data_IF_737791287634
#
_entry.id   IF_737791287634
#
_cell.length_a   1.000
_cell.length_b   1.000
_cell.length_c   1.000
_cell.angle_alpha   90.00
_cell.angle_beta   90.00
_cell.angle_gamma   90.00
#
_symmetry.space_group_name_H-M   'P 1'
#
loop_
_entity.id
_entity.type
_entity.pdbx_description
1 polymer ?
#
# COMPACT_ATOMS: atom_id res chain seq x y z
N UNK A 1 30.48 -16.52 56.39
CA UNK A 1 30.57 -15.65 55.09
C UNK A 1 30.72 -16.26 53.90
N UNK A 2 31.28 -17.80 53.83
CA UNK A 2 30.31 -18.63 52.62
C UNK A 2 29.59 -19.69 52.07
N UNK A 3 28.62 -19.18 53.41
CA UNK A 3 27.64 -19.64 53.04
C UNK A 3 25.77 -19.04 52.35
N UNK A 4 26.59 -17.52 52.83
CA UNK A 4 25.74 -16.47 52.52
C UNK A 4 25.95 -16.67 50.68
N UNK A 5 27.45 -16.66 50.62
CA UNK A 5 27.70 -16.98 48.64
C UNK A 5 27.11 -17.72 48.25
N UNK A 6 27.22 -18.72 48.89
CA UNK A 6 26.49 -20.42 47.99
C UNK A 6 24.73 -19.86 48.48
N UNK A 7 24.18 -19.20 49.40
CA UNK A 7 23.05 -18.75 49.09
C UNK A 7 22.38 -17.31 47.99
N UNK A 8 23.37 -16.67 47.70
CA UNK A 8 23.17 -15.03 46.80
C UNK A 8 23.81 -16.24 45.43
N UNK A 9 24.42 -17.04 45.23
CA UNK A 9 25.02 -17.73 43.98
C UNK A 9 23.24 -18.81 43.37
N UNK A 10 22.81 -19.23 44.54
CA UNK A 10 21.56 -19.99 44.03
C UNK A 10 20.30 -18.66 43.62
N UNK A 11 20.44 -17.93 44.55
CA UNK A 11 18.81 -17.07 44.15
C UNK A 11 19.86 -16.52 42.59
N UNK A 12 20.81 -15.97 42.39
CA UNK A 12 21.56 -15.53 41.25
C UNK A 12 20.98 -16.54 40.05
N UNK A 13 21.06 -17.79 39.91
CA UNK A 13 20.80 -18.77 39.05
C UNK A 13 19.39 -18.83 39.06
N UNK A 14 18.73 -18.83 39.67
CA UNK A 14 17.12 -18.99 39.69
C UNK A 14 16.72 -17.85 38.75
N UNK A 15 17.32 -16.14 39.46
CA UNK A 15 17.00 -15.12 38.74
C UNK A 15 17.13 -15.30 36.97
N UNK A 16 18.19 -15.77 36.44
CA UNK A 16 19.08 -16.30 35.56
C UNK A 16 17.95 -16.68 34.63
N UNK A 17 17.74 -17.94 34.77
CA UNK A 17 16.59 -18.56 34.38
C UNK A 17 15.26 -18.19 34.55
N UNK A 18 14.75 -17.06 35.26
CA UNK A 18 13.64 -16.81 34.84
C UNK A 18 13.56 -15.51 34.12
N UNK A 19 14.68 -14.82 33.90
CA UNK A 19 15.30 -13.75 32.85
C UNK A 19 15.21 -14.08 31.55
N UNK A 20 15.89 -15.49 31.46
CA UNK A 20 15.46 -16.31 30.13
C UNK A 20 14.34 -16.69 29.74
N UNK A 21 13.38 -17.18 30.79
CA UNK A 21 12.42 -17.96 30.09
C UNK A 21 11.17 -16.42 30.05
N UNK A 22 10.91 -15.19 30.34
CA UNK A 22 10.96 -14.10 30.44
C UNK A 22 11.35 -13.58 29.05
N UNK A 23 12.17 -13.36 28.50
CA UNK A 23 13.14 -13.23 26.86
C UNK A 23 12.55 -13.83 25.82
N UNK A 24 12.31 -15.49 26.21
CA UNK A 24 11.57 -16.26 25.56
C UNK A 24 10.11 -15.89 25.27
N UNK A 25 9.13 -15.90 26.28
CA UNK A 25 7.96 -15.19 26.26
C UNK A 25 7.87 -13.67 25.79
N UNK A 26 8.48 -12.82 25.73
CA UNK A 26 8.32 -11.70 25.21
C UNK A 26 8.95 -11.64 23.74
N UNK A 27 10.19 -12.56 23.45
CA UNK A 27 10.08 -12.85 21.99
C UNK A 27 9.13 -13.37 21.46
N UNK A 28 8.03 -14.36 21.79
CA UNK A 28 7.02 -14.87 21.15
C UNK A 28 5.78 -13.87 21.25
N UNK A 29 5.69 -12.75 21.52
CA UNK A 29 4.71 -11.58 22.52
C UNK A 29 5.16 -11.21 21.25
N UNK A 30 6.56 -10.38 20.90
CA UNK A 30 6.76 -9.39 19.90
C UNK A 30 6.95 -9.93 18.47
N UNK A 31 7.03 -11.48 18.39
CA UNK A 31 6.89 -11.57 16.90
C UNK A 31 4.77 -12.01 16.40
N UNK A 32 4.26 -12.11 17.36
CA UNK A 32 3.14 -12.61 17.31
C UNK A 32 2.35 -10.66 17.17
N UNK A 33 3.00 -10.10 17.87
CA UNK A 33 2.68 -8.40 17.49
C UNK A 33 2.75 -8.15 16.56
N UNK A 34 4.55 -8.31 16.03
CA UNK A 34 4.73 -7.47 14.82
C UNK A 34 3.66 -8.57 13.27
N UNK A 35 3.18 -9.63 13.10
CA UNK A 35 2.67 -10.21 12.37
C UNK A 35 1.07 -9.82 12.35
N UNK A 36 0.61 -9.24 13.31
CA UNK A 36 -0.90 -8.74 13.73
C UNK A 36 -0.67 -7.17 12.99
N UNK A 37 -0.12 -6.35 12.85
CA UNK A 37 0.51 -4.97 12.90
C UNK A 37 0.55 -5.20 11.32
N UNK A 38 2.00 -6.11 10.27
CA UNK A 38 1.67 -6.18 8.98
C UNK A 38 0.79 -6.90 8.76
N UNK A 39 -0.44 -7.73 9.00
CA UNK A 39 -1.93 -7.79 8.27
C UNK A 39 -2.23 -6.73 8.60
N UNK A 40 -2.63 -5.86 9.34
CA UNK A 40 -2.77 -4.62 9.00
C UNK A 40 -2.86 -4.37 8.75
N UNK A 41 -1.41 -3.50 8.08
CA UNK A 41 -0.97 -2.82 6.98
C UNK A 41 -1.10 -3.13 6.01
N UNK A 42 -1.27 -4.51 5.61
CA UNK A 42 -1.45 -4.89 4.31
C UNK A 42 -2.61 -4.85 3.88
N UNK A 43 -3.82 -5.06 4.72
CA UNK A 43 -4.99 -4.70 4.61
C UNK A 43 -5.29 -3.15 4.50
N UNK A 44 -4.84 -1.96 5.06
CA UNK A 44 -4.97 -0.76 4.86
C UNK A 44 -3.76 -0.44 3.20
N UNK A 45 -3.14 -0.91 3.07
CA UNK A 45 -2.36 -1.28 1.58
C UNK A 45 -3.76 -1.88 0.21
N UNK A 46 -4.26 -2.63 0.86
CA UNK A 46 -5.21 -3.50 0.01
C UNK A 46 -6.37 -2.14 -0.03
N UNK A 47 -7.20 -1.53 0.63
CA UNK A 47 -7.84 -0.80 1.08
C UNK A 47 -8.11 0.68 -0.17
N UNK A 48 -6.44 1.07 0.16
CA UNK A 48 -6.16 2.34 -0.82
C UNK A 48 -5.86 1.77 -2.09
N UNK A 49 -5.30 0.81 -2.64
CA UNK A 49 -5.21 -0.04 -3.77
C UNK A 49 -6.71 0.00 -4.40
N UNK A 50 -7.50 -0.30 -3.76
CA UNK A 50 -8.75 -0.31 -3.77
C UNK A 50 -9.16 1.08 -3.92
N UNK A 51 -8.89 2.17 -3.64
CA UNK A 51 -9.62 3.62 -3.81
C UNK A 51 -8.89 3.78 -4.99
N UNK A 52 -7.45 3.72 -5.04
CA UNK A 52 -6.90 3.82 -6.31
C UNK A 52 -7.86 3.42 -7.55
N UNK A 53 -8.25 2.00 -7.74
CA UNK A 53 -8.86 1.65 -9.18
C UNK A 53 -10.24 2.14 -9.03
N UNK A 54 -10.77 2.53 -7.90
CA UNK A 54 -12.31 3.56 -7.91
C UNK A 54 -12.21 4.76 -8.63
N UNK A 55 -11.40 5.41 -8.13
CA UNK A 55 -10.64 6.48 -9.09
C UNK A 55 -10.53 6.31 -10.15
N UNK A 56 -9.66 5.91 -10.67
CA UNK A 56 -9.52 5.73 -11.80
C UNK A 56 -10.80 5.39 -13.21
N UNK A 57 -11.17 4.57 -12.45
CA UNK A 57 -13.01 4.11 -13.23
C UNK A 57 -13.63 5.48 -13.18
N UNK A 58 -13.89 6.23 -12.05
CA UNK A 58 -13.95 7.19 -11.97
C UNK A 58 -13.86 8.41 -13.21
N UNK A 59 -12.07 8.27 -13.03
CA UNK A 59 -12.12 9.28 -14.76
C UNK A 59 -12.38 8.71 -16.00
N UNK A 60 -13.04 7.32 -15.79
CA UNK A 60 -13.63 7.08 -17.59
C UNK A 60 -14.89 7.78 -17.51
N UNK A 61 -15.65 7.48 -16.14
CA UNK A 61 -17.06 8.03 -15.88
C UNK A 61 -16.98 9.46 -16.22
N UNK A 62 -16.08 11.01 -16.05
CA UNK A 62 -15.87 11.62 -16.41
C UNK A 62 -15.39 12.30 -17.95
N UNK A 63 -14.69 11.27 -18.21
CA UNK A 63 -14.56 11.50 -20.03
C UNK A 63 -15.50 11.16 -20.78
N UNK A 64 -16.57 10.05 -20.24
CA UNK A 64 -17.34 9.47 -21.25
C UNK A 64 -18.56 10.60 -20.87
N UNK A 65 -19.06 11.53 -19.54
CA UNK A 65 -19.31 12.12 -19.81
C UNK A 65 -19.09 14.00 -19.73
N UNK A 66 -18.17 14.06 -20.25
CA UNK A 66 -17.82 14.89 -20.65
C UNK A 66 -17.67 14.84 -22.80
N UNK A 67 -17.68 13.78 -23.52
CA UNK A 67 -17.74 13.40 -24.55
C UNK A 67 -19.76 13.42 -25.16
N UNK A 68 -20.00 13.38 -24.19
CA UNK A 68 -21.65 13.34 -24.14
C UNK A 68 -22.26 15.10 -24.00
N UNK A 69 -21.32 15.82 -23.32
CA UNK A 69 -22.08 17.25 -23.06
C UNK A 69 -20.84 17.74 -22.40
N UNK A 70 -20.35 18.50 -23.51
CA UNK A 70 -19.05 19.18 -23.62
C UNK A 70 -19.41 20.57 -22.78
N UNK A 71 -20.43 20.81 -22.80
CA UNK A 71 -20.66 22.48 -23.17
C UNK A 71 -21.76 22.82 -21.53
N UNK A 72 -21.59 21.35 -21.03
CA UNK A 72 -22.60 21.75 -19.64
C UNK A 72 -22.23 22.27 -18.19
N UNK A 73 -21.29 23.84 -18.82
CA UNK A 73 -20.82 24.61 -17.62
C UNK A 73 -20.03 23.71 -16.30
N UNK A 74 -19.43 22.28 -16.36
CA UNK A 74 -18.74 21.74 -15.93
C UNK A 74 -17.43 21.73 -16.08
N UNK A 75 -16.36 21.82 -14.69
CA UNK A 75 -14.62 21.88 -14.86
C UNK A 75 -14.42 20.70 -14.96
N UNK A 76 -14.33 20.12 -16.05
CA UNK A 76 -14.12 18.31 -16.17
C UNK A 76 -12.51 18.26 -16.15
N UNK A 77 -11.57 19.37 -16.20
CA UNK A 77 -10.91 19.49 -15.90
C UNK A 77 -10.18 19.30 -14.69
N UNK A 78 -10.76 20.05 -13.94
CA UNK A 78 -10.86 19.96 -12.24
C UNK A 78 -10.96 18.74 -11.77
N UNK A 79 -12.57 17.90 -12.39
CA UNK A 79 -12.95 16.67 -12.02
C UNK A 79 -11.67 15.67 -11.57
N UNK A 80 -10.75 15.53 -13.20
CA UNK A 80 -9.82 15.03 -13.16
C UNK A 80 -8.75 15.36 -12.42
N UNK A 81 -8.22 16.13 -12.53
CA UNK A 81 -7.19 16.90 -11.58
C UNK A 81 -7.26 16.58 -10.23
N UNK A 82 -8.84 16.35 -9.59
CA UNK A 82 -9.11 16.02 -8.13
C UNK A 82 -8.70 14.35 -8.23
N UNK A 83 -9.02 13.80 -9.48
CA UNK A 83 -8.93 12.36 -8.91
C UNK A 83 -7.73 11.57 -9.19
N UNK A 84 -6.71 12.43 -9.76
CA UNK A 84 -5.19 11.99 -9.74
C UNK A 84 -4.90 12.89 -8.79
N UNK A 85 -5.29 13.78 -8.00
CA UNK A 85 -4.71 13.88 -6.52
C UNK A 85 -4.97 12.90 -5.78
N UNK A 86 -6.35 12.33 -5.64
CA UNK A 86 -6.31 11.10 -4.76
C UNK A 86 -5.91 10.02 -5.16
N UNK A 87 -5.88 9.86 -6.18
CA UNK A 87 -4.76 8.53 -6.68
C UNK A 87 -2.77 8.79 -5.96
N UNK A 88 -2.47 9.94 -6.26
CA UNK A 88 -0.96 10.35 -5.83
C UNK A 88 -1.12 10.07 -4.33
N UNK A 89 -2.13 10.05 -3.43
CA UNK A 89 -2.45 10.81 -2.30
C UNK A 89 -2.36 8.74 -1.80
N UNK A 90 -3.24 8.03 -2.36
CA UNK A 90 -3.11 7.07 -1.97
C UNK A 90 -1.90 6.11 -2.23
N UNK A 91 -1.27 6.59 -3.44
CA UNK A 91 -0.21 5.83 -3.39
C UNK A 91 1.11 6.40 -2.84
N UNK A 92 0.93 7.20 -2.16
CA UNK A 92 1.86 8.28 -0.86
C UNK A 92 1.71 7.69 0.47
N UNK A 93 0.28 7.34 0.69
CA UNK A 93 -0.60 6.15 1.59
C UNK A 93 0.52 5.10 2.15
N UNK A 94 0.23 4.21 0.84
CA UNK A 94 0.74 3.23 0.70
C UNK A 94 2.19 3.03 0.86
N UNK A 95 3.41 4.11 0.07
CA UNK A 95 4.42 4.17 0.56
C UNK A 95 5.11 4.47 1.92
N UNK A 96 3.99 5.12 2.72
CA UNK A 96 4.14 4.99 4.14
C UNK A 96 3.55 3.79 5.06
N UNK A 97 2.71 3.12 4.40
CA UNK A 97 2.32 1.97 5.44
C UNK A 97 3.23 0.75 5.00
N UNK A 98 3.52 0.87 3.70
CA UNK A 98 4.41 -0.70 3.58
C UNK A 98 5.95 -0.58 3.80
N UNK A 99 6.20 -2.15 4.62
CA UNK A 99 7.35 -2.11 5.00
C UNK A 99 8.45 -2.14 3.76
N UNK A 100 9.88 -1.89 4.25
CA UNK A 100 10.61 -1.15 2.84
C UNK A 100 10.83 -2.87 1.76
N UNK A 101 10.37 -3.62 2.72
CA UNK A 101 10.83 -5.10 1.67
C UNK A 101 9.33 -5.49 0.41
N UNK A 102 8.25 -4.85 1.09
CA UNK A 102 6.99 -4.73 0.33
C UNK A 102 6.61 -3.42 -0.29
N UNK A 103 7.48 -2.46 -0.02
CA UNK A 103 7.32 -1.56 -1.04
C UNK A 103 8.54 -1.39 -2.29
N UNK A 104 9.57 -2.62 -2.00
CA UNK A 104 10.65 -2.56 -3.11
C UNK A 104 9.26 -3.58 -4.01
N UNK A 105 8.78 -4.04 -3.63
CA UNK A 105 7.63 -5.36 -4.53
C UNK A 105 7.09 -4.27 -5.80
N UNK A 106 6.15 -3.39 -4.60
CA UNK A 106 4.94 -2.16 -5.46
C UNK A 106 5.77 -1.50 -6.35
N UNK A 107 7.06 -0.86 -5.66
CA UNK A 107 7.98 0.05 -6.84
C UNK A 107 8.37 -0.26 -7.92
N UNK A 108 8.76 -1.92 -8.23
CA UNK A 108 9.03 -2.79 -9.55
C UNK A 108 7.45 -2.81 -10.15
N UNK A 109 6.14 -3.15 -9.58
CA UNK A 109 5.09 -3.17 -10.54
C UNK A 109 4.68 -1.78 -10.96
N UNK A 110 4.82 -0.73 -10.03
CA UNK A 110 4.56 0.73 -10.55
C UNK A 110 5.78 1.51 -11.57
N UNK A 111 7.39 0.88 -11.64
CA UNK A 111 7.98 1.32 -12.50
C UNK A 111 8.24 0.21 -13.26
N UNK A 112 7.82 0.24 -14.52
CA UNK A 112 8.33 -1.25 -15.65
C UNK A 112 8.99 -0.27 -16.45
N UNK A 113 10.06 -1.35 -17.30
CA UNK A 113 10.43 -0.27 -18.13
C UNK A 113 10.26 0.09 -19.32
N UNK A 114 8.64 -0.06 -19.45
CA UNK A 114 8.44 0.75 -20.46
C UNK A 114 7.14 1.84 -19.95
N UNK A 115 6.48 1.39 -18.79
CA UNK A 115 5.58 2.51 -18.02
C UNK A 115 5.90 2.86 -16.74
N UNK A 116 5.66 4.28 -16.41
CA UNK A 116 6.02 4.73 -14.98
C UNK A 116 4.77 5.41 -14.27
N UNK A 117 4.19 4.84 -13.55
CA UNK A 117 2.74 5.18 -13.13
C UNK A 117 2.94 6.75 -12.83
N UNK A 118 3.84 7.32 -11.55
CA UNK A 118 4.69 8.60 -11.15
C UNK A 118 4.11 9.37 -12.47
N UNK A 119 5.27 9.49 -13.73
CA UNK A 119 4.76 10.05 -14.90
C UNK A 119 3.17 10.18 -15.33
N UNK A 120 2.63 9.17 -15.51
CA UNK A 120 1.52 8.96 -15.74
C UNK A 120 0.48 9.17 -15.06
N UNK A 121 0.65 9.71 -13.76
CA UNK A 121 -0.30 10.44 -12.67
C UNK A 121 0.07 12.19 -13.00
N UNK A 122 1.47 12.62 -12.81
CA UNK A 122 2.18 13.45 -13.04
C UNK A 122 1.44 14.17 -14.78
N UNK A 123 1.28 13.17 -15.40
CA UNK A 123 0.70 13.94 -16.91
C UNK A 123 -0.60 14.49 -16.82
N UNK A 124 -1.18 13.73 -15.58
CA UNK A 124 -2.77 14.05 -15.55
C UNK A 124 -2.63 16.01 -15.24
N UNK A 125 -1.85 15.48 -13.87
CA UNK A 125 -1.93 16.72 -12.97
C UNK A 125 -0.97 17.53 -13.90
N UNK A 126 -0.40 18.09 -14.52
CA UNK A 126 0.40 19.12 -14.98
C UNK A 126 -1.09 18.82 -16.53
N UNK A 127 -1.95 18.65 -16.51
CA UNK A 127 -2.96 19.19 -17.48
C UNK A 127 -2.38 18.44 -18.82
N UNK A 128 -1.41 17.85 -19.16
CA UNK A 128 -0.60 17.50 -20.51
C UNK A 128 -1.45 16.36 -21.31
N UNK A 129 -2.35 15.37 -20.61
CA UNK A 129 -3.27 14.68 -20.58
C UNK A 129 -4.42 15.53 -20.28
N UNK A 130 -5.66 16.13 -20.90
CA UNK A 130 -7.01 16.67 -20.73
C UNK A 130 -7.86 16.11 -21.91
N UNK A 131 -9.08 15.97 -21.34
CA UNK A 131 -10.50 15.87 -22.22
C UNK A 131 -10.14 16.54 -23.57
N UNK A 132 -9.46 16.18 -24.64
CA UNK A 132 -9.64 17.16 -25.80
C UNK A 132 -10.50 15.81 -26.64
N UNK A 133 -10.84 16.44 -27.80
CA UNK A 133 -12.41 15.88 -28.33
C UNK A 133 -11.37 14.17 -28.95
N UNK A 134 -10.15 14.19 -29.55
CA UNK A 134 -8.90 13.47 -30.28
C UNK A 134 -8.16 12.41 -29.07
N UNK A 135 -8.53 12.64 -27.67
CA UNK A 135 -7.60 12.30 -26.68
C UNK A 135 -8.37 11.24 -26.02
N UNK A 136 -8.26 10.37 -26.14
CA UNK A 136 -9.08 9.49 -25.61
C UNK A 136 -8.21 8.44 -24.35
N UNK A 137 -8.68 9.24 -23.34
CA UNK A 137 -7.97 8.87 -21.83
C UNK A 137 -8.05 7.07 -21.64
N UNK A 138 -8.83 6.71 -21.81
CA UNK A 138 -8.88 5.16 -22.03
C UNK A 138 -7.55 4.36 -23.31
N UNK A 139 -6.41 5.22 -22.71
CA UNK A 139 -5.64 4.76 -24.03
C UNK A 139 -4.78 3.61 -23.12
N UNK A 140 -3.53 2.93 -24.19
CA UNK A 140 -2.97 2.06 -23.28
C UNK A 140 -2.26 2.68 -22.21
N UNK A 141 -1.77 3.49 -22.01
CA UNK A 141 -0.89 3.92 -20.34
C UNK A 141 -2.46 3.91 -19.15
N UNK A 142 -3.39 3.71 -19.78
CA UNK A 142 -4.51 3.67 -18.51
C UNK A 142 -4.32 2.17 -18.18
N UNK A 143 -4.72 1.37 -19.44
CA UNK A 143 -5.03 0.07 -19.01
C UNK A 143 -3.37 -0.40 -18.18
N UNK A 144 -2.47 0.11 -18.67
CA UNK A 144 -1.33 -0.56 -18.10
C UNK A 144 -0.74 -0.11 -16.94
N UNK A 145 -1.34 1.30 -16.77
CA UNK A 145 -1.57 1.65 -14.86
C UNK A 145 -2.49 0.92 -14.22
N UNK A 146 -4.05 0.89 -14.36
CA UNK A 146 -4.77 0.32 -13.68
C UNK A 146 -4.03 -1.34 -14.10
N UNK A 147 -3.82 -2.34 -14.33
CA UNK A 147 -2.81 -3.51 -14.69
C UNK A 147 -1.84 -3.46 -13.51
N UNK A 148 -1.10 -2.48 -12.96
CA UNK A 148 -0.07 -2.46 -11.98
C UNK A 148 -0.69 -2.31 -10.77
N UNK A 149 -2.06 -1.53 -10.70
CA UNK A 149 -2.35 -1.20 -9.36
C UNK A 149 -3.60 -2.82 -9.31
N UNK A 150 -4.28 -3.23 -10.25
CA UNK A 150 -4.65 -4.58 -10.04
C UNK A 150 -3.95 -5.86 -9.68
N UNK A 151 -2.51 -6.08 -10.21
CA UNK A 151 -1.26 -6.74 -9.62
C UNK A 151 -1.04 -6.29 -8.44
N UNK A 152 -0.47 -5.25 -8.02
CA UNK A 152 -0.46 -4.73 -6.80
C UNK A 152 -1.41 -5.39 -5.50
N UNK A 153 -2.81 -5.26 -5.62
CA UNK A 153 -3.93 -5.83 -5.16
C UNK A 153 -3.83 -7.30 -4.81
N UNK A 154 -3.52 -8.16 -6.25
CA UNK A 154 -3.38 -9.26 -6.24
C UNK A 154 -2.65 -10.14 -5.39
N UNK A 155 -1.32 -9.13 -5.22
CA UNK A 155 -0.23 -9.70 -4.84
C UNK A 155 0.05 -9.33 -3.42
N UNK A 156 -0.76 -7.87 -2.71
CA UNK A 156 -1.34 -7.89 -1.35
C UNK A 156 -2.32 -9.10 -0.79
N UNK A 157 -3.25 -9.25 -1.76
CA UNK A 157 -4.09 -10.10 -1.02
C UNK A 157 -3.75 -11.37 -0.81
N UNK A 158 -2.59 -11.70 -1.72
CA UNK A 158 -1.63 -13.58 -1.55
C UNK A 158 -1.23 -13.15 0.07
N UNK A 159 -0.61 -12.11 0.21
CA UNK A 159 -0.12 -12.10 1.14
C UNK A 159 -1.12 -12.04 2.89
N UNK A 160 -2.02 -11.39 2.02
CA UNK A 160 -2.91 -11.14 3.56
C UNK A 160 -3.46 -12.71 3.78
N UNK A 161 -3.63 -13.07 2.63
CA UNK A 161 -4.00 -15.06 3.14
C UNK A 161 -3.13 -15.56 3.70
N UNK A 162 -2.12 -15.69 3.01
CA UNK A 162 -0.85 -16.54 3.98
C UNK A 162 -1.03 -15.90 5.50
N UNK A 163 -0.54 -14.43 5.73
CA UNK A 163 -1.00 -14.50 7.16
C UNK A 163 -2.06 -14.75 7.83
N UNK A 164 -2.97 -14.55 7.54
CA UNK A 164 -4.63 -14.75 8.12
C UNK A 164 -4.13 -16.45 8.24
N UNK A 165 -3.79 -17.61 7.37
CA UNK A 165 -3.01 -18.99 7.33
C UNK A 165 -2.33 -19.02 9.22
N UNK A 166 -1.15 -17.83 9.22
CA UNK A 166 0.02 -17.99 9.92
C UNK A 166 -0.89 -17.54 11.80
N UNK A 167 -2.03 -16.77 11.79
CA UNK A 167 -2.54 -16.04 12.90
C UNK A 167 -3.60 -17.18 13.23
N UNK A 168 -4.27 -17.56 12.74
CA UNK A 168 -5.00 -18.94 12.83
C UNK A 168 -4.04 -20.38 13.00
#
# INVERSE_FOLDING_TARGET
MKWLEYVILVINILLTLYTMYNAFKANKYYIKSKCLTDYANNNLIFIETKKILENMTTILIIQKNYIKNPSKGKNYDNELSDQAKMIDSSIKKIKEIASPDEWSVIERILKTNKFEVELYIDSILSGKIRFKESENIANEDYKLCKECFQNIQQVIKCKIDEKAKKLN
#
